data_IF_969820376672
#
_entry.id   IF_969820376672
#
_cell.length_a   1.000
_cell.length_b   1.000
_cell.length_c   1.000
_cell.angle_alpha   90.00
_cell.angle_beta   90.00
_cell.angle_gamma   90.00
#
_symmetry.space_group_name_H-M   'P 1'
#
loop_
_entity.id
_entity.type
_entity.pdbx_description
1 polymer ?
#
# COMPACT_ATOMS: atom_id res chain seq x y z
N UNK A 1 18.08 -21.95 -0.10
CA UNK A 1 17.10 -20.93 -0.51
C UNK A 1 17.06 -21.08 -1.81
N UNK A 2 15.20 -20.67 -2.18
CA UNK A 2 14.71 -20.93 -3.42
C UNK A 2 15.42 -20.28 -4.60
N UNK A 3 15.77 -20.20 -5.27
CA UNK A 3 16.71 -19.75 -6.33
C UNK A 3 15.66 -18.70 -7.07
N UNK A 4 14.64 -19.05 -7.10
CA UNK A 4 13.51 -18.53 -8.07
C UNK A 4 12.55 -17.40 -6.97
N UNK A 5 12.09 -16.28 -7.41
CA UNK A 5 10.97 -15.51 -6.81
C UNK A 5 9.93 -16.39 -6.86
N UNK A 6 9.03 -15.93 -5.26
CA UNK A 6 7.50 -16.78 -5.68
C UNK A 6 7.01 -16.12 -6.77
N UNK A 7 6.16 -16.93 -7.49
CA UNK A 7 5.22 -16.46 -8.61
C UNK A 7 3.87 -15.72 -8.14
N UNK A 8 3.56 -14.42 -7.86
CA UNK A 8 2.38 -14.13 -7.56
C UNK A 8 1.21 -13.96 -8.97
N UNK A 9 0.41 -14.88 -8.18
CA UNK A 9 -1.12 -15.32 -9.36
C UNK A 9 -1.67 -13.86 -8.81
N UNK A 10 -2.29 -12.86 -9.94
CA UNK A 10 -3.23 -11.48 -10.01
C UNK A 10 -4.58 -12.60 -10.16
N UNK A 11 -5.56 -13.51 -9.44
CA UNK A 11 -6.09 -14.11 -9.34
C UNK A 11 -7.47 -13.27 -10.43
N UNK A 12 -7.84 -11.98 -10.14
CA UNK A 12 -8.88 -11.02 -10.98
C UNK A 12 -8.46 -10.82 -12.20
N UNK A 13 -7.55 -9.77 -12.70
CA UNK A 13 -7.27 -9.94 -13.49
C UNK A 13 -6.71 -11.71 -14.36
N UNK A 14 -6.06 -12.33 -14.00
CA UNK A 14 -5.76 -13.58 -14.75
C UNK A 14 -7.22 -14.58 -15.00
N UNK A 15 -8.31 -14.50 -14.08
CA UNK A 15 -9.47 -14.82 -14.79
C UNK A 15 -10.15 -14.10 -15.60
N UNK A 16 -10.12 -12.76 -15.29
CA UNK A 16 -10.72 -12.11 -16.82
C UNK A 16 -10.03 -11.90 -18.02
N UNK A 17 -8.78 -12.19 -18.17
CA UNK A 17 -8.27 -12.48 -19.48
C UNK A 17 -8.87 -14.18 -19.76
N UNK A 18 -8.64 -15.09 -18.92
CA UNK A 18 -8.92 -16.64 -19.51
C UNK A 18 -10.35 -16.89 -19.23
N UNK A 19 -11.19 -15.85 -19.22
CA UNK A 19 -13.02 -16.69 -19.24
C UNK A 19 -13.65 -16.82 -20.01
N UNK A 20 -12.81 -17.24 -21.55
CA UNK A 20 -13.32 -17.95 -22.18
C UNK A 20 -12.62 -19.37 -22.55
N UNK A 21 -11.58 -19.44 -22.05
CA UNK A 21 -11.07 -20.91 -22.38
C UNK A 21 -11.88 -21.71 -21.41
N UNK A 22 -11.68 -23.19 -21.71
CA UNK A 22 -12.03 -24.87 -21.47
C UNK A 22 -10.86 -24.82 -20.14
N UNK A 23 -12.06 -25.88 -19.31
CA UNK A 23 -11.07 -26.28 -18.10
C UNK A 23 -9.65 -26.85 -18.95
N UNK A 24 -9.58 -27.45 -19.47
CA UNK A 24 -8.52 -28.38 -20.35
C UNK A 24 -7.48 -26.95 -20.65
N UNK A 25 -7.79 -26.14 -21.71
CA UNK A 25 -6.98 -25.03 -21.78
C UNK A 25 -6.23 -24.21 -20.49
N UNK A 26 -7.61 -23.77 -19.56
CA UNK A 26 -6.86 -23.13 -18.70
C UNK A 26 -6.05 -23.40 -17.88
N UNK A 27 -5.90 -25.05 -17.77
CA UNK A 27 -5.17 -25.67 -16.82
C UNK A 27 -3.35 -26.17 -17.95
N UNK A 28 -3.70 -25.82 -18.86
CA UNK A 28 -3.01 -26.06 -19.97
C UNK A 28 -1.84 -24.53 -20.02
N UNK A 29 -2.82 -23.71 -20.46
CA UNK A 29 -2.15 -22.27 -19.90
C UNK A 29 -1.20 -22.01 -18.35
N UNK A 30 -1.92 -22.26 -17.85
CA UNK A 30 -1.47 -21.83 -16.04
C UNK A 30 -0.05 -22.96 -15.94
N UNK A 31 -0.22 -24.28 -16.72
CA UNK A 31 0.92 -25.18 -16.44
C UNK A 31 2.54 -24.30 -17.01
N UNK A 32 2.33 -23.51 -18.49
CA UNK A 32 2.93 -22.97 -19.27
C UNK A 32 3.35 -22.24 -18.17
N UNK A 33 1.85 -21.17 -18.12
CA UNK A 33 2.76 -19.88 -17.52
C UNK A 33 4.01 -20.00 -15.55
N UNK A 34 3.48 -21.38 -15.21
CA UNK A 34 4.12 -21.52 -14.34
C UNK A 34 5.96 -22.32 -14.71
N UNK A 35 6.13 -23.16 -16.03
CA UNK A 35 7.17 -23.46 -16.37
C UNK A 35 7.91 -22.33 -17.34
N UNK A 36 7.53 -21.20 -17.67
CA UNK A 36 8.09 -19.85 -18.09
C UNK A 36 8.70 -19.45 -16.74
N UNK A 37 7.65 -19.02 -15.50
CA UNK A 37 8.46 -18.13 -14.62
C UNK A 37 9.21 -18.82 -14.05
N UNK A 38 9.38 -20.36 -13.92
CA UNK A 38 10.70 -20.90 -13.54
C UNK A 38 11.82 -20.90 -15.01
N UNK A 39 11.88 -20.36 -15.77
CA UNK A 39 13.01 -20.31 -16.44
C UNK A 39 13.51 -19.38 -16.60
N UNK A 40 14.89 -19.37 -16.51
CA UNK A 40 15.69 -17.95 -16.28
C UNK A 40 15.13 -16.66 -16.74
N UNK A 41 14.54 -16.71 -18.31
CA UNK A 41 13.99 -15.42 -18.99
C UNK A 41 12.65 -15.52 -19.46
N UNK A 42 11.96 -16.13 -18.81
CA UNK A 42 10.18 -15.96 -18.92
C UNK A 42 9.52 -16.73 -20.44
N UNK A 43 10.33 -17.23 -20.61
CA UNK A 43 10.43 -17.70 -21.90
C UNK A 43 10.07 -19.03 -21.79
N UNK A 44 9.25 -19.59 -23.08
CA UNK A 44 9.03 -21.37 -23.69
C UNK A 44 9.64 -21.47 -25.13
N UNK A 45 10.79 -22.68 -25.20
CA UNK A 45 10.89 -23.24 -26.55
C UNK A 45 9.81 -22.99 -27.31
N UNK A 46 10.23 -22.94 -28.56
CA UNK A 46 9.06 -23.04 -29.91
C UNK A 46 8.89 -24.33 -30.37
N UNK A 47 9.05 -25.48 -29.63
CA UNK A 47 9.00 -26.71 -29.89
C UNK A 47 7.47 -27.65 -29.22
N UNK A 48 6.51 -28.09 -30.13
CA UNK A 48 5.54 -28.66 -29.99
C UNK A 48 5.45 -29.53 -28.93
N UNK A 49 6.42 -30.64 -29.04
CA UNK A 49 7.06 -31.76 -27.52
C UNK A 49 7.10 -31.49 -26.75
N UNK A 50 7.94 -30.31 -26.05
CA UNK A 50 8.33 -29.91 -25.28
C UNK A 50 6.77 -29.07 -24.71
N UNK A 51 6.26 -28.40 -25.13
CA UNK A 51 5.12 -27.44 -25.10
C UNK A 51 4.02 -28.37 -24.56
N UNK A 52 3.83 -29.07 -25.07
CA UNK A 52 2.53 -30.43 -25.03
C UNK A 52 3.17 -31.22 -23.93
N UNK A 53 4.29 -31.82 -23.38
CA UNK A 53 4.96 -32.34 -22.18
C UNK A 53 4.77 -30.96 -20.99
N UNK A 54 4.91 -29.85 -21.04
CA UNK A 54 4.59 -28.87 -20.37
C UNK A 54 3.45 -28.86 -19.63
N UNK A 55 2.33 -28.51 -20.87
CA UNK A 55 1.13 -28.58 -20.66
C UNK A 55 0.72 -29.95 -20.39
N UNK A 56 0.99 -30.98 -20.26
CA UNK A 56 0.59 -32.34 -19.54
C UNK A 56 -0.39 -32.64 -20.51
N UNK A 57 -0.52 -32.67 -21.81
CA UNK A 57 -1.13 -33.20 -22.59
C UNK A 57 -0.74 -34.01 -23.56
N UNK A 58 -1.23 -34.60 -24.48
CA UNK A 58 -1.15 -35.82 -25.80
C UNK A 58 -0.66 -34.83 -26.72
N UNK A 59 0.24 -35.41 -27.60
CA UNK A 59 0.75 -34.05 -28.74
C UNK A 59 -0.99 -33.85 -29.81
N UNK A 60 -1.84 -34.99 -29.53
CA UNK A 60 -2.83 -34.42 -30.24
C UNK A 60 -3.73 -33.57 -29.76
N UNK A 61 -3.74 -33.32 -28.83
CA UNK A 61 -4.57 -32.66 -27.87
C UNK A 61 -3.79 -30.95 -27.53
N UNK A 62 -2.82 -31.02 -27.68
CA UNK A 62 -1.88 -30.33 -28.01
C UNK A 62 -2.10 -29.29 -29.14
N UNK A 63 -2.45 -29.83 -30.12
CA UNK A 63 -2.06 -29.29 -31.85
C UNK A 63 -3.78 -28.92 -31.95
N UNK A 64 -4.64 -29.11 -31.34
CA UNK A 64 -6.08 -28.26 -30.83
C UNK A 64 -5.88 -27.31 -29.72
N UNK A 65 -5.23 -26.93 -28.89
CA UNK A 65 -4.92 -26.29 -27.97
C UNK A 65 -3.44 -25.07 -27.98
N UNK A 66 -3.03 -25.56 -28.59
CA UNK A 66 -1.48 -24.46 -29.22
C UNK A 66 -2.58 -23.38 -29.51
N UNK A 67 -3.11 -22.89 -30.55
CA UNK A 67 -3.37 -21.36 -31.44
C UNK A 67 -4.57 -21.17 -29.93
N UNK A 68 -4.79 -21.50 -29.58
CA UNK A 68 -5.53 -20.84 -28.48
C UNK A 68 -4.91 -20.28 -27.46
N UNK A 69 -3.89 -21.33 -26.46
CA UNK A 69 -3.17 -20.96 -26.03
C UNK A 69 -1.93 -20.26 -26.26
N UNK A 70 -1.26 -20.25 -27.58
CA UNK A 70 -0.17 -19.38 -27.93
C UNK A 70 -0.52 -18.05 -28.63
N UNK A 71 -2.28 -17.63 -28.37
CA UNK A 71 -2.51 -16.35 -28.85
C UNK A 71 -2.42 -15.26 -27.95
N UNK A 72 -2.17 -15.56 -26.26
CA UNK A 72 -1.79 -15.12 -25.38
C UNK A 72 0.01 -14.78 -25.13
N UNK A 73 0.97 -15.27 -26.07
CA UNK A 73 2.24 -15.50 -26.33
C UNK A 73 2.97 -14.77 -27.78
N UNK A 74 4.12 -14.18 -27.30
CA UNK A 74 4.51 -13.16 -28.85
C UNK A 74 5.41 -14.38 -28.90
N UNK A 75 5.91 -14.48 -30.49
CA UNK A 75 7.06 -15.18 -30.94
C UNK A 75 8.14 -14.42 -31.16
N UNK A 76 9.37 -14.26 -30.54
CA UNK A 76 10.91 -13.99 -30.94
C UNK A 76 11.81 -14.71 -30.60
N UNK A 77 12.41 -14.90 -31.85
CA UNK A 77 13.97 -15.35 -31.78
C UNK A 77 13.83 -16.89 -31.72
N UNK A 78 12.60 -17.76 -31.76
CA UNK A 78 12.52 -18.78 -31.22
C UNK A 78 12.24 -19.06 -30.22
N UNK A 79 11.69 -18.14 -29.05
CA UNK A 79 11.12 -18.00 -27.93
C UNK A 79 9.87 -17.47 -27.64
N UNK A 80 8.81 -17.91 -27.15
CA UNK A 80 7.55 -17.66 -26.82
C UNK A 80 7.89 -16.76 -25.72
N UNK A 81 7.04 -15.55 -25.76
CA UNK A 81 6.99 -15.12 -24.26
C UNK A 81 5.75 -13.83 -24.08
N UNK A 82 5.42 -13.77 -22.60
CA UNK A 82 4.44 -13.06 -22.26
C UNK A 82 4.85 -11.95 -21.57
N UNK A 83 4.14 -10.42 -22.51
CA UNK A 83 4.02 -9.16 -21.87
C UNK A 83 3.63 -9.37 -20.09
N UNK A 84 2.82 -9.69 -19.72
CA UNK A 84 1.57 -9.60 -18.80
C UNK A 84 3.14 -10.39 -17.76
N UNK A 85 3.87 -11.24 -17.49
CA UNK A 85 4.42 -11.90 -17.09
C UNK A 85 5.91 -11.13 -16.77
N UNK A 86 6.64 -10.43 -17.98
CA UNK A 86 7.73 -9.66 -17.76
C UNK A 86 6.85 -8.19 -16.70
N UNK A 87 6.27 -7.78 -16.61
CA UNK A 87 5.71 -6.47 -16.21
C UNK A 87 6.13 -7.36 -14.37
N UNK A 88 4.92 -8.47 -14.38
CA UNK A 88 5.25 -8.95 -12.72
C UNK A 88 6.45 -9.42 -12.56
N UNK A 89 7.80 -9.72 -13.34
CA UNK A 89 8.57 -10.30 -13.01
C UNK A 89 9.44 -9.09 -12.59
N UNK A 90 9.38 -7.82 -13.26
CA UNK A 90 9.94 -6.86 -12.73
C UNK A 90 9.56 -6.42 -11.77
N UNK A 91 8.57 -6.16 -11.14
CA UNK A 91 7.72 -5.87 -10.02
C UNK A 91 8.50 -7.07 -8.62
N UNK A 92 8.23 -7.92 -8.87
CA UNK A 92 8.97 -9.00 -8.50
C UNK A 92 10.29 -9.15 -7.83
N UNK A 93 11.10 -8.62 -8.60
CA UNK A 93 11.99 -8.33 -8.58
C UNK A 93 12.81 -7.38 -7.66
N UNK A 94 12.34 -6.12 -7.90
CA UNK A 94 12.39 -4.85 -7.55
C UNK A 94 12.01 -5.15 -5.86
N UNK A 95 11.13 -5.81 -5.51
CA UNK A 95 10.58 -6.18 -4.30
C UNK A 95 11.73 -7.22 -3.49
N UNK A 96 11.97 -8.49 -4.16
CA UNK A 96 12.82 -8.71 -3.64
C UNK A 96 14.57 -8.33 -3.07
N UNK A 97 15.07 -7.30 -4.19
CA UNK A 97 15.97 -6.75 -4.18
C UNK A 97 16.24 -5.73 -3.08
N UNK A 98 14.87 -4.84 -2.77
CA UNK A 98 14.30 -3.81 -1.91
C UNK A 98 14.17 -5.04 -0.20
N UNK A 99 13.68 -6.13 -0.39
CA UNK A 99 13.77 -6.72 0.82
C UNK A 99 15.22 -7.33 1.04
N UNK A 100 16.01 -7.66 -0.02
CA UNK A 100 16.92 -8.61 0.30
C UNK A 100 17.60 -7.63 0.93
N UNK A 101 17.91 -5.64 0.69
CA UNK A 101 18.48 -4.89 1.40
C UNK A 101 18.30 -4.10 2.40
N UNK A 102 17.00 -4.49 2.46
CA UNK A 102 16.41 -4.32 4.10
C UNK A 102 16.38 -5.33 5.06
N UNK A 103 16.31 -6.98 4.58
CA UNK A 103 16.57 -7.80 5.58
C UNK A 103 18.20 -7.54 6.49
N UNK A 104 19.36 -7.28 6.11
CA UNK A 104 20.45 -6.83 7.12
C UNK A 104 19.95 -5.69 8.31
N UNK A 105 19.22 -4.46 7.44
CA UNK A 105 18.61 -3.68 8.29
C UNK A 105 17.60 -3.81 9.47
N UNK A 106 16.81 -5.00 9.53
CA UNK A 106 15.81 -5.08 10.27
C UNK A 106 15.76 -5.63 10.99
N UNK A 107 16.92 -6.98 11.26
CA UNK A 107 17.76 -8.04 12.04
C UNK A 107 17.54 -7.32 13.30
N UNK A 108 18.51 -5.94 13.33
CA UNK A 108 19.08 -5.33 14.68
C UNK A 108 18.10 -4.72 15.53
N UNK A 109 17.95 -5.69 16.42
CA UNK A 109 17.02 -4.91 17.91
C UNK A 109 17.22 -3.38 17.60
N UNK A 110 17.07 -2.01 17.70
CA UNK A 110 17.53 -0.79 18.05
C UNK A 110 17.95 -1.11 19.64
N UNK A 111 19.24 -1.17 20.06
CA UNK A 111 19.93 -0.96 21.23
C UNK A 111 18.97 -0.35 22.29
N UNK A 112 18.34 -0.98 23.35
CA UNK A 112 17.46 0.03 23.93
C UNK A 112 18.72 0.74 25.08
N UNK A 113 18.87 2.20 24.88
CA UNK A 113 19.63 2.56 25.55
C UNK A 113 19.22 2.87 27.11
N UNK A 114 19.28 1.77 27.67
CA UNK A 114 19.32 1.69 29.26
C UNK A 114 20.41 1.10 29.91
N UNK A 115 20.90 1.68 30.46
CA UNK A 115 21.75 1.83 31.81
C UNK A 115 21.63 1.28 32.75
N UNK A 116 20.81 0.15 33.48
CA UNK A 116 20.71 -0.52 34.15
C UNK A 116 21.35 -1.88 34.52
N UNK A 117 22.30 -2.27 34.85
CA UNK A 117 22.74 -3.09 35.51
C UNK A 117 22.06 -3.89 36.57
N UNK A 118 21.48 -5.05 36.14
CA UNK A 118 20.40 -5.99 37.10
C UNK A 118 20.57 -7.01 35.75
N UNK A 119 20.85 -8.53 36.71
CA UNK A 119 20.96 -9.68 36.09
C UNK A 119 19.71 -9.82 35.30
N UNK A 120 19.22 -10.63 33.98
CA UNK A 120 17.90 -11.20 33.53
C UNK A 120 17.57 -12.03 33.68
N UNK A 121 16.79 -12.57 34.77
CA UNK A 121 15.71 -13.33 35.03
C UNK A 121 15.14 -13.83 33.71
N UNK A 122 15.26 -14.91 32.84
CA UNK A 122 14.67 -15.38 31.68
C UNK A 122 13.14 -15.44 31.90
N UNK A 123 12.61 -14.74 31.20
CA UNK A 123 10.81 -14.21 31.07
C UNK A 123 10.70 -15.00 29.68
N UNK A 124 10.00 -16.23 30.06
CA UNK A 124 9.15 -17.25 29.40
C UNK A 124 7.94 -15.95 29.02
N UNK A 125 7.36 -16.15 27.67
CA UNK A 125 6.07 -15.65 27.51
C UNK A 125 6.39 -14.12 26.86
N UNK A 126 6.28 -13.61 25.77
CA UNK A 126 4.60 -13.28 25.24
C UNK A 126 5.48 -12.91 23.42
N UNK A 127 4.79 -14.31 22.90
CA UNK A 127 5.41 -13.64 21.42
C UNK A 127 4.14 -12.92 20.70
N UNK A 128 5.08 -11.85 20.27
CA UNK A 128 3.74 -10.87 19.73
C UNK A 128 3.76 -10.98 18.44
N UNK A 129 3.08 -12.26 18.12
CA UNK A 129 2.31 -12.14 16.41
C UNK A 129 1.59 -10.75 16.64
N UNK A 130 2.29 -10.23 15.45
CA UNK A 130 1.56 -9.36 14.60
C UNK A 130 2.68 -8.95 13.35
N UNK A 131 3.04 -9.58 12.11
CA UNK A 131 3.41 -8.97 11.15
C UNK A 131 2.81 -8.07 10.62
N UNK A 132 2.89 -6.58 10.58
CA UNK A 132 2.24 -5.65 9.91
C UNK A 132 1.96 -6.13 8.45
N UNK A 133 0.80 -6.45 8.40
CA UNK A 133 0.51 -6.12 6.97
C UNK A 133 0.50 -5.10 5.71
N UNK A 134 1.86 -5.00 5.11
CA UNK A 134 1.56 -3.81 4.75
C UNK A 134 0.64 -3.91 3.22
N UNK A 135 -0.39 -3.53 3.15
CA UNK A 135 -1.52 -3.36 2.73
C UNK A 135 -1.10 -2.52 1.11
N UNK A 136 -0.68 -3.91 0.39
CA UNK A 136 -0.66 -3.74 -1.27
C UNK A 136 -1.99 -3.04 -1.87
N UNK A 137 -2.33 -1.82 -2.09
CA UNK A 137 -2.90 -1.17 -3.26
C UNK A 137 -3.10 -1.46 -4.24
N UNK A 138 -4.01 -3.21 -4.94
CA UNK A 138 -4.46 -2.84 -5.90
C UNK A 138 -5.32 -1.94 -6.61
N UNK A 139 -5.23 -1.59 -7.63
CA UNK A 139 -5.83 -0.35 -8.09
C UNK A 139 -6.52 -1.03 -9.62
N UNK A 140 -7.93 -2.08 -9.16
CA UNK A 140 -9.04 -2.34 -9.86
C UNK A 140 -10.22 -1.71 -10.39
N UNK A 141 -10.68 -1.36 -11.50
CA UNK A 141 -11.44 -0.46 -11.39
C UNK A 141 -13.03 -0.97 -11.42
N UNK A 142 -14.08 -0.48 -10.28
CA UNK A 142 -14.81 -0.90 -10.21
C UNK A 142 -15.79 0.22 -10.95
N UNK A 143 -16.96 -0.17 -10.87
CA UNK A 143 -18.16 0.68 -12.07
C UNK A 143 -18.91 1.77 -10.94
N UNK A 144 -19.92 2.32 -11.80
CA UNK A 144 -20.10 3.40 -11.57
C UNK A 144 -20.38 4.05 -10.04
N UNK A 145 -20.76 3.07 -9.24
CA UNK A 145 -21.22 3.62 -7.52
C UNK A 145 -20.09 3.74 -6.91
N UNK A 146 -19.12 3.25 -7.30
CA UNK A 146 -17.30 3.68 -6.49
C UNK A 146 -16.39 4.89 -7.05
N UNK A 147 -16.41 5.09 -8.59
CA UNK A 147 -16.33 6.64 -9.19
C UNK A 147 -17.34 7.77 -8.13
N UNK A 148 -18.17 7.66 -7.87
CA UNK A 148 -19.45 8.74 -7.54
C UNK A 148 -18.38 8.48 -5.81
N UNK A 149 -17.90 7.60 -5.05
CA UNK A 149 -17.84 7.45 -3.53
C UNK A 149 -16.37 8.21 -3.59
N UNK A 150 -15.49 7.98 -4.31
CA UNK A 150 -13.99 8.89 -4.58
C UNK A 150 -14.34 10.26 -5.00
N UNK A 151 -15.27 10.26 -5.75
CA UNK A 151 -15.27 11.86 -6.45
C UNK A 151 -16.02 12.62 -5.03
N UNK A 152 -16.89 11.94 -4.21
CA UNK A 152 -17.45 12.77 -3.40
C UNK A 152 -16.20 13.26 -2.17
N UNK A 153 -15.51 11.84 -1.67
CA UNK A 153 -14.14 11.81 -1.03
C UNK A 153 -13.35 12.48 -1.05
N UNK A 154 -13.18 13.11 -2.33
CA UNK A 154 -12.22 14.36 -3.13
C UNK A 154 -12.75 16.14 -2.68
N UNK A 155 -14.10 15.87 -3.14
CA UNK A 155 -14.99 17.11 -2.64
C UNK A 155 -14.66 17.57 -1.74
N UNK A 156 -15.37 16.88 0.00
CA UNK A 156 -15.20 16.91 1.19
C UNK A 156 -13.61 17.27 1.77
N UNK A 157 -12.54 16.39 1.24
CA UNK A 157 -11.44 16.90 1.14
C UNK A 157 -10.68 17.88 0.87
N UNK A 158 -11.23 18.49 -0.67
CA UNK A 158 -11.23 19.63 -1.35
C UNK A 158 -11.61 20.61 0.04
N UNK A 159 -12.88 21.04 0.02
CA UNK A 159 -13.56 21.86 1.32
C UNK A 159 -12.48 22.10 3.19
N UNK A 160 -12.65 20.70 3.37
CA UNK A 160 -11.51 20.85 4.42
C UNK A 160 -10.14 21.26 4.33
N UNK A 161 -9.41 20.71 3.09
CA UNK A 161 -8.11 21.66 2.30
C UNK A 161 -8.03 23.35 2.33
N UNK A 162 -9.28 23.58 2.03
CA UNK A 162 -9.57 25.27 1.49
C UNK A 162 -9.50 25.68 3.17
N UNK A 163 -10.07 25.09 4.04
CA UNK A 163 -10.13 25.95 5.24
C UNK A 163 -8.97 25.46 5.92
N UNK A 164 -8.29 24.49 5.89
CA UNK A 164 -7.15 24.56 6.73
C UNK A 164 -5.84 25.25 6.17
N UNK A 165 -5.63 26.29 7.33
CA UNK A 165 -4.42 27.19 7.55
C UNK A 165 -2.89 26.56 7.02
N UNK A 166 -2.83 25.75 7.23
CA UNK A 166 -1.03 25.02 7.00
C UNK A 166 -1.21 23.93 5.63
N UNK A 167 -1.10 24.50 4.41
CA UNK A 167 -1.12 23.17 3.24
C UNK A 167 0.02 22.62 2.83
N UNK A 168 0.37 21.60 3.49
CA UNK A 168 2.01 20.98 3.44
C UNK A 168 1.26 19.64 3.50
N UNK A 169 2.25 18.51 2.59
CA UNK A 169 1.94 17.57 2.65
C UNK A 169 0.54 16.73 2.38
N UNK A 170 -0.64 17.46 0.88
CA UNK A 170 -1.53 17.11 0.52
C UNK A 170 -2.24 15.64 0.73
N UNK A 171 -1.02 14.83 -0.09
CA UNK A 171 -1.29 13.44 -0.33
C UNK A 171 -1.36 12.82 1.17
N UNK A 172 -0.17 12.95 1.96
CA UNK A 172 -0.66 12.60 3.48
C UNK A 172 -1.75 12.90 4.06
N UNK A 173 -2.34 14.17 4.08
CA UNK A 173 -3.46 14.70 4.45
C UNK A 173 -4.39 14.55 3.99
N UNK A 174 -5.03 13.98 2.81
CA UNK A 174 -6.11 13.26 2.20
C UNK A 174 -6.03 11.63 2.82
N UNK A 175 -5.18 11.00 2.86
CA UNK A 175 -4.98 9.90 3.35
C UNK A 175 -5.09 9.46 4.87
N UNK A 176 -4.39 10.59 5.85
CA UNK A 176 -5.50 11.14 6.86
C UNK A 176 -6.75 11.61 7.34
N UNK A 177 -7.22 12.02 6.24
CA UNK A 177 -8.67 12.45 6.42
C UNK A 177 -9.88 11.74 5.42
N UNK A 178 -9.13 10.63 5.05
CA UNK A 178 -9.75 9.43 4.89
C UNK A 178 -10.26 8.32 5.71
N UNK A 179 -9.03 8.44 6.58
CA UNK A 179 -8.66 7.43 7.95
C UNK A 179 -9.73 8.26 9.41
N UNK A 180 -9.74 9.81 8.93
CA UNK A 180 -10.48 10.29 10.65
C UNK A 180 -11.96 10.26 9.94
N UNK A 181 -12.37 10.42 8.52
CA UNK A 181 -13.90 10.23 8.21
C UNK A 181 -14.58 8.37 8.88
N UNK A 182 -13.50 7.39 9.40
CA UNK A 182 -13.93 6.10 10.11
C UNK A 182 -13.81 6.75 11.36
N UNK A 183 -13.69 7.68 11.83
CA UNK A 183 -13.37 7.59 13.70
C UNK A 183 -14.69 8.79 13.77
N UNK A 184 -15.01 9.51 12.52
CA UNK A 184 -16.13 11.01 12.94
C UNK A 184 -16.67 11.36 11.57
N UNK A 185 -17.68 11.85 12.00
CA UNK A 185 -18.58 12.32 10.84
C UNK A 185 -18.07 13.62 10.28
N UNK A 186 -17.58 13.39 8.59
CA UNK A 186 -17.13 14.97 7.86
C UNK A 186 -17.87 15.93 8.64
N UNK A 187 -18.55 16.86 9.19
CA UNK A 187 -18.81 17.97 9.95
C UNK A 187 -18.43 18.22 11.16
N UNK A 188 -17.87 17.00 11.42
CA UNK A 188 -17.42 17.17 12.90
C UNK A 188 -15.72 18.01 12.57
N UNK A 189 -15.46 17.36 11.62
CA UNK A 189 -14.05 17.15 11.09
C UNK A 189 -13.67 18.72 10.83
N UNK A 190 -14.75 19.09 10.14
CA UNK A 190 -15.09 20.66 9.22
C UNK A 190 -14.66 21.48 10.32
N UNK A 191 -16.41 21.38 11.10
CA UNK A 191 -16.23 22.17 12.20
C UNK A 191 -14.99 22.62 12.82
N UNK A 192 -13.96 21.70 13.65
CA UNK A 192 -12.99 21.35 13.91
C UNK A 192 -11.72 22.12 13.57
N UNK A 193 -11.84 21.86 12.42
CA UNK A 193 -10.85 22.69 11.00
C UNK A 193 -10.86 24.16 11.11
N UNK A 194 -12.26 24.50 11.41
CA UNK A 194 -12.60 25.84 10.82
C UNK A 194 -12.34 27.07 12.40
N UNK A 195 -12.61 26.00 13.23
CA UNK A 195 -12.30 26.60 14.95
C UNK A 195 -10.61 27.04 14.97
N UNK A 196 -10.25 25.85 14.74
CA UNK A 196 -8.56 25.66 14.75
C UNK A 196 -7.46 26.62 13.65
N UNK A 197 -8.84 26.94 12.35
CA UNK A 197 -8.24 28.04 11.31
C UNK A 197 -8.46 29.25 11.82
N UNK A 198 -9.24 29.90 12.46
CA UNK A 198 -9.56 30.33 13.80
C UNK A 198 -8.59 31.04 14.56
N UNK A 199 -8.43 29.90 15.28
CA UNK A 199 -7.50 29.95 16.49
C UNK A 199 -5.97 30.44 15.90
N UNK A 200 -5.70 30.11 15.11
CA UNK A 200 -4.09 30.30 14.03
C UNK A 200 -4.38 31.79 13.44
N UNK A 201 -5.39 32.19 12.81
CA UNK A 201 -4.97 33.42 12.24
C UNK A 201 -4.36 34.91 13.00
N UNK A 202 -3.63 34.83 12.50
CA UNK A 202 -2.51 36.31 12.50
C UNK A 202 -1.43 35.45 13.70
N UNK A 203 -1.29 34.43 13.66
CA UNK A 203 -0.26 33.69 14.07
C UNK A 203 0.86 32.99 13.21
N UNK A 204 1.88 32.81 13.50
CA UNK A 204 3.25 32.10 12.23
C UNK A 204 2.75 31.10 11.87
N UNK A 205 2.55 30.43 11.00
CA UNK A 205 2.39 29.71 10.10
C UNK A 205 3.06 28.28 10.67
N UNK A 206 4.74 28.46 11.01
CA UNK A 206 5.67 27.41 11.36
C UNK A 206 5.23 26.62 12.40
N UNK A 207 4.42 27.24 13.34
CA UNK A 207 4.27 26.79 14.62
C UNK A 207 2.44 26.18 14.63
N UNK A 208 1.93 26.31 13.41
CA UNK A 208 0.87 25.85 13.21
C UNK A 208 0.82 23.97 12.70
N UNK A 209 0.20 23.43 13.03
CA UNK A 209 0.12 21.37 13.29
C UNK A 209 0.17 21.63 12.00
N UNK A 210 0.48 20.34 10.81
CA UNK A 210 0.32 19.87 9.73
C UNK A 210 -0.82 19.40 9.66
N UNK A 211 -1.88 19.37 9.01
CA UNK A 211 -3.13 19.10 8.56
C UNK A 211 -2.78 17.30 8.64
N UNK A 212 -2.20 16.28 8.33
CA UNK A 212 -1.55 14.97 8.70
C UNK A 212 -1.81 14.69 10.00
N UNK A 213 -0.77 15.49 11.17
CA UNK A 213 -1.15 14.96 12.44
C UNK A 213 -1.97 15.76 12.59
N UNK A 214 -2.66 16.96 12.90
CA UNK A 214 -4.07 17.08 13.46
C UNK A 214 -5.17 16.36 13.36
N UNK A 215 -5.20 15.59 11.88
CA UNK A 215 -6.22 14.50 11.67
C UNK A 215 -5.78 13.32 12.30
N UNK A 216 -4.38 12.75 12.50
CA UNK A 216 -3.85 11.35 12.75
C UNK A 216 -4.65 11.57 14.26
N UNK A 217 -4.33 12.80 14.96
CA UNK A 217 -4.64 13.20 16.50
C UNK A 217 -5.70 13.49 16.96
N UNK A 218 -7.14 13.25 15.78
CA UNK A 218 -8.25 13.21 16.41
C UNK A 218 -8.43 14.51 17.16
N UNK A 219 -7.49 15.76 16.72
CA UNK A 219 -7.83 17.60 17.24
C UNK A 219 -8.85 17.95 16.72
N UNK A 220 -9.84 17.88 16.35
CA UNK A 220 -11.27 17.91 16.38
C UNK A 220 -12.25 17.93 17.22
N UNK A 221 -11.62 16.68 17.96
CA UNK A 221 -12.27 16.61 19.23
C UNK A 221 -11.78 17.34 20.90
N UNK A 222 -10.63 17.59 20.41
CA UNK A 222 -9.95 18.38 21.73
C UNK A 222 -10.63 19.51 21.43
N UNK A 223 -10.87 19.88 22.93
CA UNK A 223 -11.46 21.66 23.48
C UNK A 223 -10.71 22.61 22.97
N UNK A 224 -10.66 24.03 22.54
CA UNK A 224 -9.43 24.51 22.45
C UNK A 224 -9.33 25.17 24.02
N UNK A 225 -7.74 25.15 24.01
CA UNK A 225 -7.33 25.42 25.22
C UNK A 225 -8.12 26.64 25.71
N UNK A 226 -8.57 27.05 26.98
CA UNK A 226 -8.95 28.22 27.53
C UNK A 226 -8.10 29.24 27.25
N UNK A 227 -8.66 30.13 26.44
CA UNK A 227 -8.07 31.05 26.29
C UNK A 227 -7.50 32.07 27.56
N UNK A 228 -5.87 31.32 27.87
CA UNK A 228 -5.59 32.49 28.64
C UNK A 228 -5.31 33.72 27.92
N UNK A 229 -6.64 34.50 28.28
CA UNK A 229 -6.41 36.16 28.09
C UNK A 229 -6.03 36.18 29.81
N UNK A 230 -5.21 35.95 30.49
CA UNK A 230 -4.36 36.10 31.60
C UNK A 230 -3.38 36.80 30.97
N UNK A 231 -2.91 38.16 30.94
CA UNK A 231 -1.71 38.71 30.83
C UNK A 231 -1.22 38.10 32.31
N UNK A 232 0.28 37.50 31.94
CA UNK A 232 0.98 37.39 32.96
C UNK A 232 1.67 38.32 34.43
N UNK A 233 0.81 39.45 32.99
CA UNK A 233 0.59 40.91 34.67
C UNK A 233 -0.19 40.95 35.72
N UNK A 234 -1.30 40.03 35.83
CA UNK A 234 -2.57 40.04 36.44
C UNK A 234 -2.03 39.30 37.58
N UNK A 235 -0.41 38.52 37.57
CA UNK A 235 -0.46 37.07 38.54
C UNK A 235 0.07 37.83 39.45
N UNK A 236 -0.74 37.85 40.76
CA UNK A 236 -0.15 38.72 41.99
C UNK A 236 1.31 38.06 42.52
N UNK A 237 2.44 37.24 42.39
CA UNK A 237 3.59 37.48 42.25
C UNK A 237 4.38 38.23 41.72
N UNK A 238 3.94 38.68 40.95
CA UNK A 238 4.79 39.90 39.98
C UNK A 238 4.23 41.14 40.13
N UNK A 239 3.59 41.46 41.18
CA UNK A 239 3.10 42.75 41.07
C UNK A 239 3.43 43.77 42.14
N UNK A 240 4.75 43.88 42.53
CA UNK A 240 5.70 44.90 43.20
C UNK A 240 7.21 44.39 42.15
N UNK A 241 7.50 44.18 41.50
CA UNK A 241 8.93 45.01 40.73
C UNK A 241 8.67 45.60 39.89
N UNK A 242 9.16 46.93 40.26
CA UNK A 242 9.30 48.29 39.30
C UNK A 242 10.83 48.35 38.94
#
# INVERSE_FOLDING_TARGET
MAEHPTMPLHTDSYLADTTHLNAQEHGAYLLLLMVAWRSAGLHLPDDDKLLARYAKVDPRTWAHLKAVIMSFWELSDGFWTQKKQQKVWDDVSKRVNANRANGPLGGRPKSLKTHKTGKPIGSENETQKNPTKTKAKSIEPNGPIEEISIDISLREFEEFWSIYPKKVDRKKSLKAFVAARKRAPVPNIMTGAQTYAGERAGKEIQFTKNAATWLNNDCWSEPPPASTAGTWRDDPIYAGVD
#
